data_IF_283504821662
#
_entry.id   IF_283504821662
#
_cell.length_a   1.000
_cell.length_b   1.000
_cell.length_c   1.000
_cell.angle_alpha   90.00
_cell.angle_beta   90.00
_cell.angle_gamma   90.00
#
_symmetry.space_group_name_H-M   'P 1'
#
loop_
_entity.id
_entity.type
_entity.pdbx_description
1 polymer ?
#
# COMPACT_ATOMS: atom_id res chain seq x y z
N UNK A 1 -31.92 39.53 -19.23
CA UNK A 1 -31.05 39.10 -19.30
C UNK A 1 -30.21 38.29 -18.04
N UNK A 2 -29.58 37.31 -17.58
CA UNK A 2 -28.90 37.08 -16.86
C UNK A 2 -27.23 37.21 -16.90
N UNK A 3 -26.84 37.68 -16.32
CA UNK A 3 -25.35 38.04 -16.42
C UNK A 3 -24.40 36.67 -15.50
N UNK A 4 -23.67 35.98 -15.77
CA UNK A 4 -23.39 34.85 -14.73
C UNK A 4 -21.65 35.47 -14.34
N UNK A 5 -21.47 35.93 -13.39
CA UNK A 5 -20.25 36.02 -12.81
C UNK A 5 -19.00 34.63 -12.82
N UNK A 6 -18.20 34.76 -13.72
CA UNK A 6 -17.20 33.63 -13.45
C UNK A 6 -16.71 34.63 -12.24
N UNK A 7 -16.73 33.44 -11.16
CA UNK A 7 -15.26 33.81 -10.16
C UNK A 7 -14.89 32.90 -10.85
N UNK A 8 -13.00 33.11 -10.49
CA UNK A 8 -11.67 32.58 -11.03
C UNK A 8 -11.47 31.93 -9.78
N UNK A 9 -11.50 30.57 -10.38
CA UNK A 9 -10.78 29.18 -9.42
C UNK A 9 -9.30 29.88 -8.98
N UNK A 10 -9.23 29.41 -7.30
CA UNK A 10 -8.07 29.94 -6.73
C UNK A 10 -6.86 29.32 -7.35
N UNK A 11 -5.60 28.98 -8.30
CA UNK A 11 -4.33 28.14 -8.88
C UNK A 11 -4.42 27.79 -7.10
N UNK A 12 -4.23 26.59 -7.37
CA UNK A 12 -3.51 25.43 -6.30
C UNK A 12 -2.37 25.20 -5.90
N UNK A 13 -1.24 26.37 -6.77
CA UNK A 13 -0.27 26.08 -6.48
C UNK A 13 0.52 26.91 -5.15
N UNK A 14 -0.08 27.23 -4.29
CA UNK A 14 0.61 28.13 -3.26
C UNK A 14 0.46 27.20 -1.72
N UNK A 15 0.12 25.95 -2.30
CA UNK A 15 -0.07 24.69 -0.75
C UNK A 15 1.50 23.93 -0.76
N UNK A 16 1.98 24.41 -1.35
CA UNK A 16 3.36 23.47 -1.24
C UNK A 16 4.28 23.93 -0.03
N UNK A 17 4.53 23.19 0.94
CA UNK A 17 5.49 23.05 2.38
C UNK A 17 6.61 23.45 1.50
N UNK A 18 7.17 24.70 2.10
CA UNK A 18 8.93 24.85 2.46
C UNK A 18 9.58 23.62 3.20
N UNK A 19 9.57 22.77 2.30
CA UNK A 19 10.32 21.23 3.07
C UNK A 19 11.69 21.61 3.18
N UNK A 20 12.07 22.05 4.57
CA UNK A 20 13.55 21.97 4.95
C UNK A 20 14.56 20.95 4.31
N UNK A 21 15.45 21.38 4.02
CA UNK A 21 16.36 20.29 2.61
C UNK A 21 17.03 19.17 3.64
N UNK A 22 16.53 18.82 4.64
CA UNK A 22 16.91 17.26 5.37
C UNK A 22 16.16 16.14 5.09
N UNK A 23 15.23 16.48 4.44
CA UNK A 23 13.65 15.22 4.81
C UNK A 23 14.05 13.98 3.88
N UNK A 24 14.96 13.01 3.92
CA UNK A 24 14.73 12.02 2.92
C UNK A 24 13.86 11.66 2.87
N UNK A 25 12.67 12.16 1.93
CA UNK A 25 11.26 11.19 1.77
C UNK A 25 11.22 12.24 0.07
N UNK A 26 11.62 10.91 -0.77
CA UNK A 26 11.37 10.74 -2.48
C UNK A 26 9.88 10.88 -2.33
N UNK A 27 9.40 11.50 -3.13
CA UNK A 27 7.83 11.11 -3.01
C UNK A 27 7.62 10.24 -4.53
N UNK A 28 6.30 9.92 -4.99
CA UNK A 28 6.14 9.29 -6.14
C UNK A 28 6.19 10.26 -7.59
N UNK A 29 6.47 11.20 -7.14
CA UNK A 29 6.73 12.44 -8.62
C UNK A 29 7.82 12.77 -8.48
N UNK A 30 9.21 12.31 -8.25
CA UNK A 30 10.67 12.88 -8.27
C UNK A 30 10.51 13.51 -9.49
N UNK A 31 10.87 15.05 -9.66
CA UNK A 31 10.79 15.65 -10.90
C UNK A 31 12.35 15.43 -11.41
N UNK A 32 12.87 14.52 -12.70
CA UNK A 32 13.76 14.18 -13.31
C UNK A 32 14.68 15.24 -14.16
N UNK A 33 15.68 15.64 -14.04
CA UNK A 33 16.54 16.62 -15.09
C UNK A 33 16.77 15.78 -15.93
N UNK A 34 17.00 16.37 -17.26
CA UNK A 34 17.51 15.15 -18.43
C UNK A 34 19.35 15.18 -18.17
N UNK A 35 20.11 15.60 -16.76
CA UNK A 35 21.52 15.70 -16.69
C UNK A 35 21.23 13.81 -15.23
N UNK A 36 20.34 14.15 -14.60
CA UNK A 36 20.08 12.57 -13.88
C UNK A 36 19.73 11.82 -14.54
N UNK A 37 18.75 11.91 -15.73
CA UNK A 37 18.44 10.66 -16.48
C UNK A 37 20.07 10.27 -17.29
N UNK A 38 20.64 11.23 -17.52
CA UNK A 38 21.86 10.86 -18.27
C UNK A 38 22.84 10.18 -17.13
N UNK A 39 22.84 10.47 -16.50
CA UNK A 39 23.67 9.82 -15.20
C UNK A 39 22.85 8.37 -14.68
N UNK A 40 21.80 8.57 -14.63
CA UNK A 40 21.21 7.30 -14.51
C UNK A 40 21.38 5.70 -15.52
N UNK A 41 21.14 6.77 -16.91
CA UNK A 41 21.70 5.61 -18.10
C UNK A 41 23.19 5.20 -17.96
N UNK A 42 24.21 6.18 -17.66
CA UNK A 42 25.57 5.52 -17.07
C UNK A 42 25.58 4.93 -16.10
N UNK A 43 24.77 4.88 -14.89
CA UNK A 43 24.63 4.02 -13.86
C UNK A 43 24.50 2.52 -14.09
N UNK A 44 23.82 2.85 -15.40
CA UNK A 44 22.98 1.37 -15.54
C UNK A 44 24.06 0.57 -16.83
N UNK A 45 24.75 1.22 -17.05
CA UNK A 45 25.61 0.51 -18.30
C UNK A 45 26.78 0.14 -17.54
N UNK A 46 27.45 0.89 -16.38
CA UNK A 46 28.46 1.13 -15.66
C UNK A 46 28.54 -0.40 -14.29
N UNK A 47 27.24 -0.76 -13.76
CA UNK A 47 26.58 -1.25 -13.03
C UNK A 47 25.64 -2.35 -13.91
N UNK A 48 26.05 -3.51 -14.75
CA UNK A 48 25.21 -4.15 -15.71
C UNK A 48 24.45 -4.82 -14.63
N UNK A 49 23.80 -5.91 -15.19
CA UNK A 49 22.66 -6.88 -14.57
C UNK A 49 23.19 -8.23 -14.44
N UNK A 50 24.15 -8.29 -15.10
CA UNK A 50 24.54 -9.59 -14.58
C UNK A 50 25.33 -9.78 -13.52
N UNK A 51 25.97 -8.86 -13.59
CA UNK A 51 27.09 -8.53 -12.23
C UNK A 51 26.83 -8.46 -10.98
N UNK A 52 25.75 -7.54 -10.99
CA UNK A 52 25.36 -6.80 -9.62
C UNK A 52 23.87 -6.97 -9.57
N UNK A 53 23.21 -7.18 -8.20
CA UNK A 53 21.66 -7.57 -7.93
C UNK A 53 21.16 -5.67 -8.27
N UNK A 54 20.21 -6.29 -7.84
CA UNK A 54 19.14 -5.07 -8.74
C UNK A 54 19.31 -3.72 -7.01
N UNK A 55 19.66 -4.34 -6.26
CA UNK A 55 19.96 -3.64 -5.01
C UNK A 55 20.81 -2.87 -4.46
N UNK A 56 22.01 -3.47 -4.99
CA UNK A 56 23.38 -2.97 -4.99
C UNK A 56 23.39 -2.17 -6.43
N UNK A 57 22.91 -2.20 -7.40
CA UNK A 57 22.95 -1.54 -8.24
C UNK A 57 21.81 -0.05 -7.95
N UNK A 58 20.90 -0.29 -7.86
CA UNK A 58 20.71 1.06 -7.09
C UNK A 58 20.94 1.68 -6.31
N UNK A 59 21.46 1.35 -5.32
CA UNK A 59 22.36 1.66 -4.43
C UNK A 59 23.49 2.86 -5.35
N UNK A 60 24.21 2.12 -5.99
CA UNK A 60 25.71 2.65 -6.51
C UNK A 60 24.80 3.48 -7.58
N UNK A 61 23.58 3.93 -7.99
CA UNK A 61 23.56 4.62 -8.93
C UNK A 61 22.89 5.61 -7.62
N UNK A 62 22.21 5.67 -7.32
CA UNK A 62 21.55 6.86 -6.33
C UNK A 62 22.59 7.43 -5.37
N UNK A 63 23.67 7.14 -5.24
CA UNK A 63 25.08 7.67 -4.75
C UNK A 63 25.29 8.56 -5.80
N UNK A 64 24.96 8.57 -7.22
CA UNK A 64 25.90 9.87 -8.11
C UNK A 64 24.80 10.46 -8.23
N UNK A 65 23.35 10.49 -7.54
CA UNK A 65 22.61 11.34 -7.97
C UNK A 65 22.07 12.03 -6.26
N UNK A 66 22.73 13.38 -5.74
CA UNK A 66 22.65 13.58 -4.73
C UNK A 66 20.90 14.31 -4.04
N UNK A 67 20.19 14.25 -4.90
CA UNK A 67 18.80 14.91 -4.88
C UNK A 67 17.82 13.67 -5.16
N UNK A 68 18.39 11.95 -5.44
CA UNK A 68 17.60 10.67 -5.49
C UNK A 68 17.52 9.75 -4.83
N UNK A 69 16.86 8.86 -3.80
CA UNK A 69 17.00 8.20 -3.10
C UNK A 69 16.79 6.72 -4.29
N UNK A 70 17.36 5.99 -3.68
CA UNK A 70 17.23 3.98 -4.18
C UNK A 70 15.87 3.76 -4.35
N UNK A 71 14.72 4.53 -3.71
CA UNK A 71 13.26 3.99 -4.62
C UNK A 71 13.46 4.60 -5.70
N UNK A 72 13.37 5.71 -5.57
CA UNK A 72 13.06 6.65 -7.41
C UNK A 72 13.96 6.01 -8.05
N UNK A 73 15.42 5.69 -7.75
CA UNK A 73 15.97 4.96 -9.37
C UNK A 73 15.35 3.79 -9.09
N UNK A 74 14.89 2.80 -8.53
CA UNK A 74 14.47 1.80 -8.42
C UNK A 74 12.81 1.88 -9.09
N UNK A 75 12.32 2.86 -9.11
CA UNK A 75 10.47 3.29 -9.80
C UNK A 75 10.65 3.62 -11.21
N UNK A 76 12.27 4.37 -11.41
CA UNK A 76 12.53 5.30 -12.55
C UNK A 76 12.79 3.72 -13.76
N UNK A 77 13.74 2.75 -13.60
CA UNK A 77 14.34 2.23 -14.09
C UNK A 77 13.32 1.43 -14.62
N UNK A 78 12.30 0.55 -13.55
CA UNK A 78 10.83 0.15 -13.56
C UNK A 78 10.08 1.23 -14.75
N UNK A 79 9.95 2.07 -14.48
CA UNK A 79 9.13 3.18 -15.77
C UNK A 79 9.44 2.68 -17.01
N UNK A 80 11.03 2.89 -16.94
CA UNK A 80 11.87 3.27 -18.24
C UNK A 80 11.95 1.04 -19.24
N UNK A 81 11.49 0.63 -18.22
CA UNK A 81 12.01 -0.94 -18.86
C UNK A 81 13.03 -1.27 -19.07
N UNK A 82 13.89 -1.26 -18.20
CA UNK A 82 15.36 -1.89 -18.31
C UNK A 82 15.00 -3.28 -17.73
N UNK A 83 15.81 -4.05 -18.03
CA UNK A 83 15.88 -5.85 -18.17
C UNK A 83 16.76 -5.53 -17.03
N UNK A 84 15.22 -5.54 -15.89
CA UNK A 84 15.92 -6.13 -14.15
C UNK A 84 15.64 -7.43 -14.63
N UNK A 85 16.19 -8.71 -13.98
CA UNK A 85 15.98 -9.92 -14.55
C UNK A 85 14.79 -10.67 -14.05
N UNK A 86 13.68 -10.12 -14.13
CA UNK A 86 12.37 -10.68 -13.49
C UNK A 86 11.80 -11.03 -14.72
N UNK A 87 10.97 -11.92 -15.06
CA UNK A 87 10.36 -12.46 -16.40
C UNK A 87 9.09 -11.84 -16.81
N UNK A 88 9.58 -11.26 -17.98
CA UNK A 88 9.07 -10.08 -18.98
C UNK A 88 7.54 -10.26 -18.98
N UNK A 89 6.21 -10.62 -18.19
CA UNK A 89 5.33 -11.23 -18.23
C UNK A 89 3.98 -10.01 -18.16
N UNK A 90 4.59 -8.47 -17.86
CA UNK A 90 3.60 -7.92 -17.48
C UNK A 90 3.71 -6.54 -17.69
N UNK A 91 4.58 -6.33 -19.49
CA UNK A 91 4.43 -5.05 -19.62
C UNK A 91 3.67 -5.01 -20.90
N UNK A 92 2.41 -4.92 -20.55
CA UNK A 92 1.56 -4.62 -21.51
C UNK A 92 -0.08 -4.16 -20.86
N UNK A 93 -0.23 -2.61 -19.87
CA UNK A 93 -0.90 -2.10 -19.50
C UNK A 93 -0.75 -0.75 -18.26
N UNK A 94 -0.15 0.16 -18.82
CA UNK A 94 -1.18 1.65 -18.59
C UNK A 94 -0.20 2.09 -17.17
N UNK A 95 -0.09 3.09 -17.12
CA UNK A 95 -0.07 3.99 -15.58
C UNK A 95 -1.28 3.80 -14.58
N UNK A 96 -1.64 2.61 -13.68
CA UNK A 96 -2.22 2.92 -13.07
C UNK A 96 -1.58 2.86 -11.56
N UNK A 97 -2.30 3.64 -11.03
CA UNK A 97 -2.39 3.92 -9.63
C UNK A 97 -1.89 2.42 -8.49
N UNK A 98 -1.12 2.72 -7.65
CA UNK A 98 -0.61 1.75 -6.67
C UNK A 98 -1.86 1.52 -5.99
N UNK A 99 -3.15 1.03 -6.36
CA UNK A 99 -3.85 0.24 -5.47
C UNK A 99 -3.75 -1.20 -5.69
N UNK A 100 -2.97 -1.75 -4.79
CA UNK A 100 -3.32 -3.58 -4.52
C UNK A 100 -4.99 -4.20 -4.56
N UNK A 101 -5.20 -4.19 -5.73
CA UNK A 101 -6.98 -4.19 -5.87
C UNK A 101 -6.40 -5.76 -6.00
N UNK A 102 -7.00 -6.96 -5.23
CA UNK A 102 -7.53 -8.37 -5.32
C UNK A 102 -7.36 -8.41 -6.27
N UNK A 103 -7.25 -9.26 -7.37
CA UNK A 103 -7.74 -9.82 -8.20
C UNK A 103 -9.12 -10.64 -7.87
N UNK A 104 -10.02 -10.41 -7.42
CA UNK A 104 -11.51 -10.85 -7.29
C UNK A 104 -11.76 -11.59 -8.78
N UNK A 105 -11.95 -13.02 -8.13
CA UNK A 105 -12.25 -13.56 -8.90
C UNK A 105 -14.33 -13.14 -9.85
N UNK A 106 -14.42 -13.16 -10.80
CA UNK A 106 -16.23 -12.98 -10.61
C UNK A 106 -16.63 -13.83 -10.51
N UNK A 107 -17.56 -14.14 -9.10
CA UNK A 107 -18.33 -15.18 -8.22
C UNK A 107 -19.06 -15.47 -9.79
N UNK A 108 -19.03 -17.02 -9.87
CA UNK A 108 -20.05 -17.73 -10.92
C UNK A 108 -21.19 -18.00 -9.77
N UNK A 109 -22.20 -17.43 -9.72
CA UNK A 109 -23.42 -17.81 -9.36
C UNK A 109 -24.62 -19.03 -10.11
N UNK A 110 -24.25 -19.64 -9.30
CA UNK A 110 -25.37 -21.10 -9.58
C UNK A 110 -26.62 -20.99 -9.71
N UNK A 111 -27.30 -20.27 -10.26
CA UNK A 111 -28.54 -20.09 -11.10
C UNK A 111 -29.76 -20.08 -10.09
N UNK A 112 -30.12 -18.96 -9.83
CA UNK A 112 -31.91 -18.38 -10.60
C UNK A 112 -32.57 -18.87 -9.20
N UNK A 113 -33.10 -18.14 -7.98
CA UNK A 113 -34.12 -17.64 -7.26
C UNK A 113 -34.20 -16.30 -6.75
N UNK A 114 -34.93 -15.46 -6.78
CA UNK A 114 -35.07 -13.69 -6.50
C UNK A 114 -33.87 -13.05 -7.00
N UNK A 115 -34.40 -12.50 -8.42
CA UNK A 115 -34.06 -11.09 -8.58
C UNK A 115 -34.66 -9.86 -7.85
N UNK A 116 -35.43 -9.86 -7.12
CA UNK A 116 -35.92 -8.90 -5.89
C UNK A 116 -35.00 -9.01 -4.66
N UNK A 117 -34.24 -10.00 -4.15
CA UNK A 117 -33.25 -9.67 -3.17
C UNK A 117 -32.04 -9.02 -3.71
N UNK A 118 -31.45 -9.80 -4.99
CA UNK A 118 -30.30 -9.23 -5.20
C UNK A 118 -30.20 -7.23 -4.88
N UNK A 119 -31.32 -6.91 -6.10
CA UNK A 119 -31.88 -5.49 -6.14
C UNK A 119 -31.70 -4.84 -5.01
N UNK A 120 -32.47 -5.47 -3.43
CA UNK A 120 -32.60 -5.40 -2.56
C UNK A 120 -31.17 -5.07 -1.33
N UNK A 121 -30.44 -6.03 -2.15
CA UNK A 121 -29.11 -6.13 -1.09
C UNK A 121 -28.00 -4.86 -2.48
N UNK A 122 -28.07 -5.20 -3.41
CA UNK A 122 -27.31 -4.34 -3.89
C UNK A 122 -27.97 -2.70 -3.33
N UNK A 123 -28.96 -2.40 -3.53
CA UNK A 123 -29.47 -0.91 -2.91
C UNK A 123 -29.01 -0.81 -1.46
N UNK A 124 -28.45 -2.10 -0.56
CA UNK A 124 -28.71 -1.67 0.50
C UNK A 124 -26.88 -1.58 0.80
N UNK A 125 -25.82 -2.57 -0.04
CA UNK A 125 -24.76 -2.41 -0.34
C UNK A 125 -24.44 -0.53 -1.12
N UNK A 126 -24.56 -0.25 -1.91
CA UNK A 126 -24.51 1.15 -2.08
C UNK A 126 -25.15 2.34 -1.38
N UNK A 127 -25.99 1.96 -0.28
CA UNK A 127 -26.65 2.77 1.12
C UNK A 127 -25.06 2.75 1.88
N UNK A 128 -24.77 1.68 2.19
CA UNK A 128 -23.53 1.33 3.27
C UNK A 128 -22.16 2.09 3.08
N UNK A 129 -21.96 1.89 1.08
CA UNK A 129 -20.95 2.68 0.68
C UNK A 129 -21.20 4.48 0.65
N UNK A 130 -22.58 4.85 0.67
CA UNK A 130 -22.43 6.05 0.61
C UNK A 130 -22.35 6.95 1.74
N UNK A 131 -22.53 5.83 3.26
CA UNK A 131 -22.50 6.27 3.91
C UNK A 131 -21.19 6.46 4.32
N UNK A 132 -20.48 5.41 4.53
CA UNK A 132 -18.85 5.23 4.23
C UNK A 132 -17.90 6.58 3.62
N UNK A 133 -18.59 6.41 2.56
CA UNK A 133 -18.22 7.89 2.06
C UNK A 133 -18.26 9.36 2.83
N UNK A 134 -19.57 9.36 3.24
CA UNK A 134 -20.05 10.70 3.94
C UNK A 134 -19.04 10.29 5.45
N UNK A 135 -19.04 9.51 6.07
CA UNK A 135 -18.12 9.38 7.31
C UNK A 135 -16.70 9.52 6.90
N UNK A 136 -15.92 9.54 5.96
CA UNK A 136 -14.70 9.23 5.95
C UNK A 136 -14.48 10.78 5.24
N UNK A 137 -15.13 11.57 4.73
CA UNK A 137 -15.42 13.04 4.36
C UNK A 137 -15.53 13.85 6.18
N UNK A 138 -16.38 13.23 6.58
CA UNK A 138 -16.77 14.03 8.20
C UNK A 138 -15.60 14.08 8.85
N UNK A 139 -14.52 12.80 8.99
CA UNK A 139 -13.21 12.71 9.28
C UNK A 139 -12.69 13.79 9.18
N UNK A 140 -12.27 13.54 7.68
CA UNK A 140 -11.49 14.63 7.08
C UNK A 140 -10.85 15.90 7.22
N UNK A 141 -12.55 16.29 7.68
CA UNK A 141 -13.04 17.54 8.13
C UNK A 141 -12.85 18.26 9.20
N UNK A 142 -13.31 17.20 10.12
CA UNK A 142 -12.12 16.73 11.83
C UNK A 142 -11.02 17.51 12.00
N UNK A 143 -10.55 16.29 10.94
CA UNK A 143 -9.04 16.74 11.33
C UNK A 143 -8.19 17.97 10.81
N UNK A 144 -8.99 18.14 9.33
CA UNK A 144 -8.56 19.56 8.89
C UNK A 144 -8.49 20.89 10.04
N UNK A 145 -9.98 20.57 10.85
CA UNK A 145 -10.20 21.76 11.61
C UNK A 145 -9.38 21.27 13.20
N UNK A 146 -8.50 20.27 13.32
CA UNK A 146 -8.10 19.69 15.04
C UNK A 146 -9.08 19.38 15.81
N UNK A 147 -10.15 18.81 15.36
CA UNK A 147 -11.29 17.97 16.18
C UNK A 147 -11.07 16.37 16.14
N UNK A 148 -9.88 15.98 16.35
CA UNK A 148 -9.70 14.66 15.80
C UNK A 148 -10.79 13.72 17.16
N UNK A 149 -10.58 14.17 18.30
CA UNK A 149 -11.65 13.31 19.04
C UNK A 149 -12.87 12.98 18.45
N UNK A 150 -13.18 13.89 17.68
CA UNK A 150 -14.82 13.98 17.24
C UNK A 150 -14.61 12.43 16.25
N UNK A 151 -14.01 12.53 15.44
CA UNK A 151 -13.73 10.88 15.18
C UNK A 151 -13.96 9.31 15.67
N UNK A 152 -13.64 9.50 17.32
CA UNK A 152 -13.76 8.56 17.96
C UNK A 152 -14.50 7.87 17.72
N UNK A 153 -16.34 8.16 17.72
CA UNK A 153 -17.72 7.81 17.40
C UNK A 153 -17.61 6.98 16.04
N UNK A 154 -17.22 7.59 14.84
CA UNK A 154 -16.86 7.49 13.71
C UNK A 154 -16.33 5.33 13.52
N UNK A 155 -14.82 5.60 14.31
CA UNK A 155 -14.32 4.58 14.24
C UNK A 155 -14.83 3.59 15.47
N UNK A 156 -15.67 3.76 16.36
CA UNK A 156 -15.78 2.62 16.57
C UNK A 156 -17.07 1.95 15.54
N UNK A 157 -18.03 2.35 14.96
CA UNK A 157 -18.89 2.02 13.94
C UNK A 157 -17.76 1.43 12.80
N UNK A 158 -17.07 1.48 12.41
CA UNK A 158 -15.94 0.78 11.85
C UNK A 158 -15.10 -0.17 12.58
N UNK A 159 -15.15 -0.36 13.54
CA UNK A 159 -14.55 -1.65 14.79
C UNK A 159 -15.60 -2.58 14.64
N UNK A 160 -16.84 -2.72 14.55
CA UNK A 160 -17.90 -3.44 14.57
C UNK A 160 -17.62 -4.53 13.30
N UNK A 161 -17.47 -4.03 12.39
CA UNK A 161 -17.48 -4.87 10.99
C UNK A 161 -16.28 -5.75 11.29
N UNK A 162 -14.96 -5.13 11.64
CA UNK A 162 -13.83 -6.34 12.49
C UNK A 162 -13.82 -7.38 13.08
N UNK A 163 -15.52 -7.34 13.91
CA UNK A 163 -15.74 -8.45 14.74
C UNK A 163 -16.81 -9.37 14.27
N UNK A 164 -17.26 -9.24 13.02
CA UNK A 164 -17.97 -10.08 12.15
C UNK A 164 -17.10 -11.16 11.45
N UNK A 165 -15.96 -10.70 11.22
CA UNK A 165 -15.22 -11.65 10.82
C UNK A 165 -14.49 -12.83 11.23
N UNK A 166 -14.75 -14.06 11.25
CA UNK A 166 -14.68 -14.93 11.77
C UNK A 166 -12.85 -15.11 11.96
N UNK A 167 -12.18 -15.60 13.24
CA UNK A 167 -11.19 -16.04 13.21
C UNK A 167 -10.55 -16.80 12.38
N UNK A 168 -9.18 -16.21 11.72
CA UNK A 168 -8.92 -17.78 10.57
C UNK A 168 -8.29 -18.83 11.09
N UNK A 169 -8.64 -20.21 10.66
CA UNK A 169 -8.20 -21.36 11.05
C UNK A 169 -6.66 -21.34 11.15
N UNK A 170 -5.39 -21.34 12.44
CA UNK A 170 -4.23 -20.95 12.41
C UNK A 170 -3.99 -22.60 12.44
N UNK A 171 -3.27 -23.07 11.37
CA UNK A 171 -2.70 -24.65 12.07
C UNK A 171 -1.10 -24.31 12.27
N UNK A 172 -0.97 -24.33 13.53
CA UNK A 172 0.43 -24.36 14.17
C UNK A 172 1.28 -25.48 13.64
N UNK A 173 2.08 -25.79 12.82
CA UNK A 173 3.21 -26.59 12.92
C UNK A 173 4.12 -27.00 13.55
N UNK A 174 4.09 -27.56 14.45
CA UNK A 174 5.19 -27.22 15.86
C UNK A 174 5.98 -28.59 15.81
N UNK A 175 5.94 -29.71 14.47
CA UNK A 175 6.68 -30.43 14.03
C UNK A 175 8.12 -30.07 13.89
N UNK A 176 8.89 -28.93 13.97
CA UNK A 176 10.23 -28.90 14.36
C UNK A 176 10.45 -28.45 15.84
N UNK A 177 9.40 -28.51 16.54
CA UNK A 177 9.84 -28.22 18.21
C UNK A 177 10.51 -30.21 18.67
N UNK A 178 11.52 -30.64 18.40
CA UNK A 178 12.31 -31.50 18.43
C UNK A 178 12.26 -31.62 20.08
N UNK A 179 11.52 -32.69 20.93
CA UNK A 179 11.74 -33.33 22.09
C UNK A 179 13.14 -33.52 22.50
N UNK A 180 14.05 -32.56 22.32
CA UNK A 180 15.42 -33.43 23.71
C UNK A 180 15.35 -33.89 24.72
N UNK A 181 14.47 -35.10 24.62
CA UNK A 181 14.67 -35.96 25.77
C UNK A 181 16.43 -36.06 26.14
N UNK A 182 17.07 -35.54 26.94
CA UNK A 182 17.64 -35.76 28.02
C UNK A 182 17.33 -36.09 29.57
N UNK A 183 17.71 -37.27 29.39
CA UNK A 183 16.81 -37.61 30.91
C UNK A 183 18.11 -37.96 32.24
N UNK A 184 17.32 -37.44 33.12
CA UNK A 184 17.57 -37.27 34.40
C UNK A 184 16.66 -37.57 35.28
N UNK A 185 16.90 -38.86 35.10
CA UNK A 185 16.48 -40.06 36.47
C UNK A 185 16.96 -39.39 37.87
N UNK A 186 16.63 -38.65 38.84
CA UNK A 186 16.48 -38.58 40.41
C UNK A 186 15.49 -38.63 40.93
N UNK A 187 15.74 -39.94 41.50
CA UNK A 187 15.12 -40.25 42.26
C UNK A 187 14.92 -40.10 43.47
N UNK A 188 14.04 -39.70 44.37
CA UNK A 188 13.58 -39.18 45.95
C UNK A 188 12.38 -39.57 46.39
N UNK A 189 12.12 -40.75 46.58
CA UNK A 189 10.55 -41.37 47.64
C UNK A 189 9.68 -40.18 48.26
N UNK A 190 8.94 -40.41 47.98
CA UNK A 190 7.54 -40.56 49.25
C UNK A 190 7.75 -41.14 50.29
N UNK A 191 7.93 -40.54 51.80
CA UNK A 191 7.25 -41.32 53.18
C UNK A 191 5.91 -40.05 53.49
N UNK A 192 4.96 -40.93 53.73
CA UNK A 192 3.54 -40.20 54.59
C UNK A 192 4.17 -40.92 55.78
N UNK A 193 4.19 -39.80 56.77
CA UNK A 193 3.61 -40.79 58.35
C UNK A 193 2.63 -38.82 58.82
#
# INVERSE_FOLDING_TARGET
>A
MAGVGFLSSPQASDYLPSISPTVVYSTAQAAWTPQELQALHAGLTQFPADQFDNVTRYIKIAATLPRKCVRDVAFKVKALGYPSGQPAAAAAAQPATVTKRMKIEPYQEPNQAATSTAELEEARLAALLQDNVLAINTMRTNLLNGKADENRAQMINLGDICTSIPPLPLQLDTSLLDEDNEGSSNKCNNTSS
#
